data_IF_963864384316
#
_entry.id   IF_963864384316
#
_cell.length_a   1.000
_cell.length_b   1.000
_cell.length_c   1.000
_cell.angle_alpha   90.00
_cell.angle_beta   90.00
_cell.angle_gamma   90.00
#
_symmetry.space_group_name_H-M   'P 1'
#
loop_
_entity.id
_entity.type
_entity.pdbx_description
1 polymer ?
#
# COMPACT_ATOMS: atom_id res chain seq x y z
N UNK A 1 -12.47 -17.98 -15.65
CA UNK A 1 -12.14 -16.26 -15.40
C UNK A 1 -12.37 -15.85 -14.37
N UNK A 2 -13.47 -15.87 -13.90
CA UNK A 2 -13.73 -15.35 -12.43
C UNK A 2 -13.30 -15.60 -11.69
N UNK A 3 -12.77 -16.82 -11.28
CA UNK A 3 -12.17 -17.53 -9.84
C UNK A 3 -10.45 -17.13 -10.47
N UNK A 4 -10.15 -16.88 -11.37
CA UNK A 4 -8.45 -16.54 -11.64
C UNK A 4 -8.49 -14.80 -11.40
N UNK A 5 -9.29 -14.09 -11.32
CA UNK A 5 -9.71 -12.85 -10.88
C UNK A 5 -9.74 -12.42 -9.84
N UNK A 6 -10.51 -13.06 -8.85
CA UNK A 6 -10.79 -13.72 -7.64
C UNK A 6 -9.54 -13.78 -6.72
N UNK A 7 -9.07 -14.80 -7.15
CA UNK A 7 -7.86 -15.47 -6.73
C UNK A 7 -6.67 -13.71 -6.54
N UNK A 8 -6.33 -13.76 -7.55
CA UNK A 8 -5.25 -12.33 -7.82
C UNK A 8 -5.91 -11.30 -6.99
N UNK A 9 -7.22 -10.54 -6.80
CA UNK A 9 -7.65 -9.80 -6.11
C UNK A 9 -7.02 -10.15 -4.30
N UNK A 10 -7.82 -11.52 -3.84
CA UNK A 10 -7.26 -11.91 -2.81
C UNK A 10 -5.84 -11.85 -2.18
N UNK A 11 -5.28 -12.35 -3.19
CA UNK A 11 -3.62 -12.23 -2.92
C UNK A 11 -3.06 -11.00 -3.08
N UNK A 12 -3.47 -10.00 -3.71
CA UNK A 12 -3.08 -8.49 -3.41
C UNK A 12 -3.56 -7.93 -1.81
N UNK A 13 -4.40 -8.49 -1.11
CA UNK A 13 -5.00 -7.71 -0.30
C UNK A 13 -4.15 -8.63 0.95
N UNK A 14 -3.75 -9.67 1.13
CA UNK A 14 -3.22 -10.68 2.06
C UNK A 14 -1.81 -9.88 1.87
N UNK A 15 -0.94 -9.77 0.64
CA UNK A 15 0.57 -8.90 0.60
C UNK A 15 0.31 -7.77 0.94
N UNK A 16 -0.79 -6.69 0.54
CA UNK A 16 -0.44 -5.68 0.68
C UNK A 16 -1.23 -5.09 2.74
N UNK A 17 -1.68 -6.28 3.25
CA UNK A 17 -1.74 -6.20 4.70
C UNK A 17 -0.89 -6.78 5.29
N UNK A 18 -0.19 -8.05 4.95
CA UNK A 18 1.21 -8.40 5.55
C UNK A 18 2.00 -7.40 5.13
N UNK A 19 2.39 -6.29 4.28
CA UNK A 19 3.20 -5.44 3.80
C UNK A 19 3.00 -4.50 4.98
N UNK A 20 1.94 -3.89 5.12
CA UNK A 20 1.56 -3.14 6.22
C UNK A 20 1.78 -3.20 7.55
N UNK A 21 1.32 -4.66 7.79
CA UNK A 21 1.59 -5.30 9.01
C UNK A 21 3.28 -5.35 9.46
N UNK A 22 4.10 -5.39 8.83
CA UNK A 22 5.86 -5.47 9.14
C UNK A 22 6.35 -4.68 8.69
N UNK A 23 5.57 -3.60 8.38
CA UNK A 23 6.48 -1.81 8.23
C UNK A 23 5.96 -1.20 9.05
N UNK A 24 4.69 -1.25 9.84
CA UNK A 24 3.99 -0.56 11.06
C UNK A 24 4.90 -1.16 12.48
N UNK A 25 5.32 -2.22 12.20
CA UNK A 25 6.29 -3.24 13.37
C UNK A 25 7.66 -2.85 13.28
N UNK A 26 8.35 -2.74 12.09
CA UNK A 26 9.20 -2.27 12.12
C UNK A 26 9.53 -0.26 11.85
N UNK A 27 8.89 0.22 12.07
CA UNK A 27 8.26 1.49 12.68
C UNK A 27 8.71 1.40 14.29
N UNK A 28 7.74 0.61 14.77
CA UNK A 28 7.77 0.59 15.76
C UNK A 28 9.36 -0.01 16.96
N UNK A 29 9.79 -0.95 16.21
CA UNK A 29 11.42 -1.51 16.48
C UNK A 29 12.13 -0.37 16.30
N UNK A 30 12.07 0.26 15.16
CA UNK A 30 13.03 1.50 15.13
C UNK A 30 12.69 2.84 16.05
N UNK A 31 11.52 3.26 16.53
CA UNK A 31 11.31 4.32 17.20
C UNK A 31 11.48 3.63 18.80
N UNK A 32 10.89 2.28 19.23
CA UNK A 32 11.35 2.25 20.86
C UNK A 32 12.55 1.52 21.04
N UNK A 33 13.16 0.72 20.54
CA UNK A 33 14.07 -0.21 20.45
C UNK A 33 15.34 0.15 19.65
N UNK A 34 15.93 1.13 19.17
CA UNK A 34 17.32 1.57 18.63
C UNK A 34 17.74 2.35 19.58
N UNK A 35 19.35 1.45 19.93
CA UNK A 35 20.54 2.08 20.36
C UNK A 35 20.67 3.40 19.59
N UNK A 36 21.15 4.53 20.84
CA UNK A 36 21.27 6.15 20.34
C UNK A 36 22.64 5.90 19.47
N UNK A 37 23.63 5.32 19.22
CA UNK A 37 24.62 4.85 18.11
C UNK A 37 24.06 4.90 17.01
N UNK A 38 22.90 4.39 16.84
CA UNK A 38 22.47 3.59 15.28
C UNK A 38 21.19 4.64 14.97
N UNK A 39 21.02 5.95 15.72
CA UNK A 39 19.91 6.62 15.42
C UNK A 39 20.11 7.68 14.11
N UNK A 40 20.81 8.09 13.38
CA UNK A 40 21.30 8.23 11.87
C UNK A 40 20.41 7.67 11.02
N UNK A 41 21.03 5.93 10.72
CA UNK A 41 20.39 5.00 10.25
C UNK A 41 19.10 4.52 10.65
N UNK A 42 18.39 4.12 11.76
CA UNK A 42 17.31 4.30 12.06
C UNK A 42 16.26 5.00 11.69
N UNK A 43 16.38 6.53 11.59
CA UNK A 43 15.27 7.75 11.25
C UNK A 43 15.88 7.29 9.37
N UNK A 44 16.84 6.84 8.41
CA UNK A 44 16.26 6.42 7.49
C UNK A 44 15.48 5.21 7.71
N UNK A 45 15.66 3.91 7.82
CA UNK A 45 14.84 3.04 8.25
C UNK A 45 13.72 3.45 8.36
N UNK A 46 13.10 4.55 9.41
CA UNK A 46 11.95 4.49 9.56
C UNK A 46 11.11 5.25 8.53
N UNK A 47 11.61 6.39 7.91
CA UNK A 47 11.20 7.16 6.67
C UNK A 47 11.08 5.98 5.21
N UNK A 48 11.89 5.12 5.49
CA UNK A 48 11.32 4.15 3.99
C UNK A 48 10.14 3.06 4.75
N UNK A 49 10.37 2.90 6.10
CA UNK A 49 9.18 1.81 6.46
C UNK A 49 7.72 2.84 6.89
N UNK A 50 7.96 4.08 6.86
CA UNK A 50 6.01 5.03 6.60
C UNK A 50 6.28 5.04 5.39
N UNK A 51 6.85 5.24 4.36
CA UNK A 51 6.69 5.16 2.86
C UNK A 51 6.10 3.83 2.67
N UNK A 52 6.58 2.69 3.20
CA UNK A 52 6.29 1.61 1.90
C UNK A 52 5.14 1.54 2.62
N UNK A 53 4.32 1.44 4.43
CA UNK A 53 3.69 1.56 4.85
C UNK A 53 2.16 2.23 4.15
N UNK A 54 2.62 3.41 3.77
CA UNK A 54 1.69 4.37 3.03
C UNK A 54 1.44 3.82 2.01
N UNK A 55 2.40 3.06 1.10
CA UNK A 55 1.87 2.63 -0.30
C UNK A 55 1.42 1.40 -0.24
N UNK A 56 1.64 0.40 0.75
CA UNK A 56 0.83 -0.08 0.49
C UNK A 56 -1.09 -0.26 1.13
N UNK A 57 -1.20 1.03 2.16
CA UNK A 57 -2.04 1.47 2.10
C UNK A 57 -2.81 2.44 0.98
N UNK A 58 -2.61 2.49 0.23
CA UNK A 58 -3.07 3.44 -0.66
C UNK A 58 -3.03 2.54 -1.86
N UNK A 59 -2.29 1.66 -1.84
CA UNK A 59 -2.69 0.13 -2.99
C UNK A 59 -3.86 -0.08 -2.47
N UNK A 60 -4.00 -0.33 -1.01
CA UNK A 60 -5.17 -1.01 -0.78
C UNK A 60 -6.38 -0.49 -0.43
N UNK A 61 -6.44 0.65 -0.51
CA UNK A 61 -7.26 1.52 -0.59
C UNK A 61 -8.19 1.96 -1.80
N UNK A 62 -7.10 2.08 -3.23
CA UNK A 62 -7.86 1.98 -4.18
C UNK A 62 -7.95 1.09 -5.20
N UNK A 63 -6.84 0.10 -4.69
CA UNK A 63 -6.98 -1.07 -5.70
C UNK A 63 -7.22 -1.19 -7.20
N UNK A 64 -6.29 -0.18 -7.90
CA UNK A 64 -6.40 0.15 -9.09
C UNK A 64 -5.62 -1.18 -10.37
N UNK A 65 -6.39 -0.94 -11.80
CA UNK A 65 -6.75 -1.64 -12.03
C UNK A 65 -6.23 -1.03 -13.93
N UNK A 66 -5.29 -0.99 -14.34
CA UNK A 66 -4.84 -0.33 -15.58
C UNK A 66 -5.00 -0.88 -16.66
N UNK A 67 -5.85 -0.47 -17.61
CA UNK A 67 -6.65 -1.30 -19.23
C UNK A 67 -6.06 -0.25 -19.91
N UNK A 68 -4.91 -0.38 -20.83
CA UNK A 68 -4.24 0.05 -21.71
C UNK A 68 -5.36 -0.17 -23.27
N UNK A 69 -5.75 1.22 -23.55
CA UNK A 69 -6.61 1.34 -25.40
C UNK A 69 -6.17 2.38 -25.77
N UNK A 70 -4.93 1.73 -26.57
CA UNK A 70 -4.18 2.45 -27.30
C UNK A 70 -3.49 3.53 -27.07
N UNK A 71 -3.93 5.18 -27.55
CA UNK A 71 -4.01 6.45 -26.20
C UNK A 71 -4.33 6.45 -26.35
N UNK A 72 -5.55 5.51 -24.98
CA UNK A 72 -5.94 5.99 -23.93
C UNK A 72 -5.62 5.26 -22.71
N UNK A 73 -5.88 5.01 -21.41
CA UNK A 73 -5.95 4.82 -19.92
C UNK A 73 -6.76 4.65 -19.86
N UNK A 74 -7.30 3.61 -19.67
CA UNK A 74 -8.97 3.22 -18.56
C UNK A 74 -8.29 2.85 -16.81
N UNK A 75 -9.14 3.56 -16.05
CA UNK A 75 -8.60 3.38 -14.22
C UNK A 75 -9.48 2.57 -13.99
N UNK A 76 -9.47 1.55 -13.45
CA UNK A 76 -10.56 0.89 -12.45
C UNK A 76 -10.34 0.53 -11.26
N UNK A 77 -10.96 1.44 -10.16
CA UNK A 77 -11.01 1.44 -9.12
C UNK A 77 -11.67 0.19 -8.37
N UNK A 78 -11.38 -0.20 -7.94
CA UNK A 78 -12.29 -1.56 -6.73
C UNK A 78 -12.32 -1.29 -5.27
N UNK A 79 -11.09 -0.77 -5.16
CA UNK A 79 -10.99 -0.93 -3.33
C UNK A 79 -12.07 0.32 -2.32
N UNK A 80 -11.96 0.29 -1.40
CA UNK A 80 -12.50 1.08 -0.78
C UNK A 80 -13.12 2.66 -1.00
N UNK A 81 -12.13 3.14 -1.65
CA UNK A 81 -12.19 4.66 -2.37
C UNK A 81 -13.70 4.97 -2.98
N UNK A 82 -13.85 3.82 -3.51
CA UNK A 82 -15.16 4.31 -3.40
C UNK A 82 -16.26 4.04 -2.90
N UNK A 83 -16.20 4.24 -1.53
CA UNK A 83 -17.35 4.63 -0.87
C UNK A 83 -17.02 6.25 -0.17
N UNK A 84 -16.15 6.38 -0.65
CA UNK A 84 -15.81 7.47 0.40
C UNK A 84 -15.86 8.92 -0.81
N UNK A 85 -15.72 8.45 -2.05
CA UNK A 85 -16.21 9.12 -2.91
C UNK A 85 -15.05 9.34 -4.00
N UNK A 86 -15.44 9.83 -5.42
CA UNK A 86 -14.68 9.73 -6.80
C UNK A 86 -13.66 10.28 -6.63
N UNK A 87 -13.10 11.58 -5.88
CA UNK A 87 -12.02 12.29 -5.87
C UNK A 87 -11.33 11.56 -4.55
N UNK A 88 -11.54 10.67 -3.99
CA UNK A 88 -11.03 9.89 -3.12
C UNK A 88 -9.67 8.64 -3.51
N UNK A 89 -10.38 8.64 -4.65
CA UNK A 89 -9.59 7.42 -5.28
C UNK A 89 -8.60 7.60 -6.48
N UNK A 90 -8.28 9.03 -6.62
CA UNK A 90 -7.53 9.52 -7.46
C UNK A 90 -6.74 10.39 -6.87
N UNK A 91 -7.06 10.76 -5.45
CA UNK A 91 -5.83 11.40 -4.00
C UNK A 91 -5.09 9.84 -3.66
N UNK A 92 -5.73 8.41 -3.67
CA UNK A 92 -4.76 7.93 -3.02
C UNK A 92 -3.52 7.11 -4.29
#
# INVERSE_FOLDING_TARGET
MLDLLTFVSITHDVVAAIGMSFNLLLIYLTLFQTPRVMRSYSTLIANFAITDFCACFFDLFVQQRLIPAGLTLGYVFNGPCKYIGTNACYAG
#
